data_IF_497012593441
#
_entry.id   IF_497012593441
#
_cell.length_a   1.000
_cell.length_b   1.000
_cell.length_c   1.000
_cell.angle_alpha   90.00
_cell.angle_beta   90.00
_cell.angle_gamma   90.00
#
_symmetry.space_group_name_H-M   'P 1'
#
loop_
_entity.id
_entity.type
_entity.pdbx_description
1 polymer ?
#
# COMPACT_ATOMS: atom_id res chain seq x y z
N UNK A 1 -20.93 24.34 8.46
CA UNK A 1 -19.85 23.84 7.27
C UNK A 1 -20.89 22.60 6.91
N UNK A 2 -21.34 22.56 5.92
CA UNK A 2 -21.77 20.71 5.62
C UNK A 2 -20.58 20.13 4.81
N UNK A 3 -19.83 19.17 5.40
CA UNK A 3 -19.39 18.34 4.08
C UNK A 3 -20.69 17.57 3.50
N UNK A 4 -20.25 17.85 2.27
CA UNK A 4 -20.82 17.19 1.19
C UNK A 4 -19.82 15.73 0.74
N UNK A 5 -20.05 14.59 1.54
CA UNK A 5 -19.21 13.59 0.82
C UNK A 5 -19.30 13.37 -0.64
N UNK A 6 -18.65 13.70 -0.92
CA UNK A 6 -17.79 13.71 -2.15
C UNK A 6 -18.62 12.05 -2.61
N UNK A 7 -19.22 11.97 -3.78
CA UNK A 7 -19.53 11.00 -4.28
C UNK A 7 -18.16 10.10 -4.91
N UNK A 8 -18.36 8.32 -4.77
CA UNK A 8 -17.14 7.39 -4.44
C UNK A 8 -16.25 8.11 -6.34
N UNK A 9 -16.79 7.94 -7.00
CA UNK A 9 -16.23 8.32 -8.18
C UNK A 9 -15.41 9.48 -8.16
N UNK A 10 -16.03 10.44 -7.53
CA UNK A 10 -15.22 11.72 -7.77
C UNK A 10 -14.37 12.05 -6.40
N UNK A 11 -13.98 11.31 -5.93
CA UNK A 11 -13.42 10.94 -4.83
C UNK A 11 -12.28 10.57 -5.28
N UNK A 12 -12.48 9.20 -5.71
CA UNK A 12 -11.70 8.57 -6.75
C UNK A 12 -10.56 8.98 -7.86
N UNK A 13 -11.50 9.61 -8.78
CA UNK A 13 -10.70 10.39 -9.52
C UNK A 13 -10.16 11.82 -9.05
N UNK A 14 -10.14 11.96 -8.64
CA UNK A 14 -9.01 13.43 -7.13
C UNK A 14 -7.82 12.75 -6.75
N UNK A 15 -8.36 11.26 -5.96
CA UNK A 15 -7.01 11.06 -5.27
C UNK A 15 -5.89 10.69 -6.34
N UNK A 16 -6.54 9.84 -7.63
CA UNK A 16 -5.77 9.19 -8.78
C UNK A 16 -5.04 10.71 -9.25
N UNK A 17 -5.72 11.83 -9.72
CA UNK A 17 -4.88 13.10 -10.26
C UNK A 17 -3.78 13.53 -9.31
N UNK A 18 -4.32 14.00 -8.07
CA UNK A 18 -3.03 13.68 -6.67
C UNK A 18 -1.43 12.62 -6.65
N UNK A 19 -2.63 11.99 -6.93
CA UNK A 19 -1.24 10.68 -6.57
C UNK A 19 -0.66 10.46 -7.83
N UNK A 20 -0.90 11.01 -8.96
CA UNK A 20 -0.30 10.50 -10.52
C UNK A 20 0.41 12.28 -10.45
N UNK A 21 0.54 13.37 -9.81
CA UNK A 21 1.39 14.65 -10.08
C UNK A 21 1.72 14.64 -8.43
N UNK A 22 2.06 13.79 -7.52
CA UNK A 22 2.68 13.85 -6.20
C UNK A 22 3.78 13.83 -6.40
N UNK A 23 4.85 14.55 -5.86
CA UNK A 23 6.67 13.78 -6.27
C UNK A 23 6.54 13.67 -4.77
N UNK A 24 7.59 12.87 -4.35
CA UNK A 24 7.80 12.14 -3.25
C UNK A 24 9.37 12.40 -3.12
N UNK A 25 10.11 12.64 -1.94
CA UNK A 25 11.64 12.31 -1.58
C UNK A 25 12.23 10.74 -1.66
N UNK A 26 12.77 10.21 -2.26
CA UNK A 26 13.66 9.07 -2.37
C UNK A 26 13.15 8.10 -1.18
N UNK A 27 12.87 6.87 -1.33
CA UNK A 27 12.18 5.87 -0.38
C UNK A 27 11.17 6.33 0.52
N UNK A 28 10.39 7.03 0.48
CA UNK A 28 9.15 7.61 1.30
C UNK A 28 8.37 7.29 0.31
N UNK A 29 6.97 7.12 1.32
CA UNK A 29 6.18 6.22 0.71
C UNK A 29 4.71 6.71 0.90
N UNK A 30 4.50 7.82 -0.08
CA UNK A 30 2.88 8.57 0.30
C UNK A 30 2.12 7.38 0.17
N UNK A 31 1.03 7.74 1.09
CA UNK A 31 -0.51 7.13 1.45
C UNK A 31 -1.64 8.55 1.28
N UNK A 32 -2.62 8.14 0.03
CA UNK A 32 -3.70 9.22 -0.02
C UNK A 32 -4.89 8.30 1.22
N UNK A 33 -5.27 8.93 1.90
CA UNK A 33 -6.40 8.67 3.06
C UNK A 33 -7.20 9.34 3.06
N UNK A 34 -8.67 9.35 3.53
CA UNK A 34 -9.78 10.34 3.68
C UNK A 34 -9.53 11.26 4.89
N UNK A 35 -8.35 11.56 5.22
CA UNK A 35 -7.75 12.61 6.01
C UNK A 35 -6.92 13.29 5.91
N UNK A 36 -6.51 12.74 4.43
CA UNK A 36 -5.00 13.48 3.73
C UNK A 36 -4.30 12.66 3.44
N UNK A 37 -2.98 13.50 3.41
CA UNK A 37 -2.09 12.62 2.94
C UNK A 37 -0.87 12.03 3.80
N UNK A 38 -0.57 10.77 4.25
CA UNK A 38 0.76 10.41 5.25
C UNK A 38 1.90 10.31 4.12
N UNK A 39 2.40 10.55 5.39
CA UNK A 39 3.92 10.51 4.43
C UNK A 39 4.92 9.41 5.20
N UNK A 40 5.19 8.21 4.56
CA UNK A 40 6.46 7.45 5.55
C UNK A 40 7.37 7.36 5.35
N UNK A 41 8.35 7.47 6.32
CA UNK A 41 9.61 7.25 5.69
C UNK A 41 10.32 5.49 5.24
N UNK A 42 11.32 5.74 4.74
CA UNK A 42 11.80 4.51 4.64
C UNK A 42 11.91 3.63 6.10
N UNK A 43 11.49 2.51 5.46
CA UNK A 43 11.14 1.47 6.68
C UNK A 43 12.73 1.21 6.97
N UNK A 44 12.81 0.62 8.63
CA UNK A 44 13.98 0.04 9.05
C UNK A 44 14.84 -1.21 8.54
N UNK A 45 16.05 -1.40 8.69
CA UNK A 45 16.51 -3.40 8.35
C UNK A 45 15.60 -4.13 9.12
N UNK A 46 15.08 -3.63 10.50
CA UNK A 46 14.49 -4.96 10.93
C UNK A 46 12.78 -4.89 10.38
N UNK A 47 12.09 -4.07 9.79
CA UNK A 47 10.74 -3.91 8.98
C UNK A 47 11.52 -4.61 7.87
N UNK A 48 12.30 -4.67 7.10
CA UNK A 48 12.29 -5.41 6.10
C UNK A 48 13.10 -6.66 5.90
N UNK A 49 13.30 -7.03 7.07
CA UNK A 49 13.85 -8.63 7.37
C UNK A 49 12.32 -9.22 7.77
N UNK A 50 11.50 -8.25 7.96
CA UNK A 50 10.24 -9.10 8.77
C UNK A 50 9.51 -9.57 7.11
N UNK A 51 9.52 -8.37 6.33
CA UNK A 51 8.65 -8.35 5.14
C UNK A 51 9.39 -9.59 4.38
N UNK A 52 11.15 -9.60 4.63
CA UNK A 52 11.73 -10.98 3.72
C UNK A 52 11.23 -12.41 3.93
N UNK A 53 11.09 -12.65 4.98
CA UNK A 53 10.65 -13.75 5.67
C UNK A 53 9.52 -13.93 5.09
N UNK A 54 8.04 -12.84 5.14
CA UNK A 54 7.12 -13.28 4.90
C UNK A 54 7.19 -13.19 3.44
N UNK A 55 7.92 -12.59 2.79
CA UNK A 55 7.59 -13.06 1.15
C UNK A 55 8.48 -14.63 1.08
N UNK A 56 9.52 -15.08 1.59
CA UNK A 56 9.77 -16.06 1.64
C UNK A 56 8.34 -17.40 1.66
N UNK A 57 8.14 -17.19 2.75
CA UNK A 57 6.91 -18.69 3.41
C UNK A 57 5.85 -17.89 2.46
N UNK A 58 5.54 -17.10 1.60
CA UNK A 58 4.71 -16.84 0.52
C UNK A 58 4.79 -17.40 -0.61
N UNK A 59 5.69 -17.21 -0.71
CA UNK A 59 7.17 -17.68 -2.44
C UNK A 59 6.81 -18.67 -1.77
N UNK A 60 6.75 -19.98 -0.98
CA UNK A 60 6.96 -21.05 -1.17
C UNK A 60 5.55 -21.94 -0.97
N UNK A 61 4.55 -21.27 -0.88
CA UNK A 61 2.69 -21.43 -1.37
C UNK A 61 2.76 -21.23 -2.48
N UNK A 62 1.67 -22.77 -2.97
CA UNK A 62 1.63 -22.68 -4.46
C UNK A 62 0.51 -21.13 -4.44
N UNK A 63 0.69 -20.47 -5.02
CA UNK A 63 0.29 -19.41 -5.60
C UNK A 63 -0.54 -19.01 -6.78
N UNK A 64 -1.12 -20.09 -7.77
CA UNK A 64 -1.48 -20.08 -8.83
C UNK A 64 -1.77 -18.82 -9.53
N UNK A 65 -1.09 -18.01 -10.51
CA UNK A 65 -1.81 -16.73 -11.13
C UNK A 65 -1.23 -15.78 -10.89
N UNK A 66 -1.06 -15.94 -9.36
CA UNK A 66 -0.70 -14.56 -8.20
C UNK A 66 0.76 -14.38 -8.59
N UNK A 67 0.88 -13.00 -8.59
CA UNK A 67 2.66 -12.50 -7.89
C UNK A 67 2.73 -12.29 -6.31
N UNK A 68 3.74 -11.78 -5.77
CA UNK A 68 3.76 -11.49 -4.20
C UNK A 68 4.75 -10.14 -5.07
N UNK A 69 4.15 -9.19 -4.97
CA UNK A 69 4.68 -7.42 -4.99
C UNK A 69 5.10 -6.50 -3.82
N UNK A 70 6.16 -5.96 -3.82
CA UNK A 70 6.47 -4.69 -2.44
C UNK A 70 6.35 -3.59 -3.04
N UNK A 71 5.98 -2.88 -1.91
CA UNK A 71 5.75 -1.59 -2.59
C UNK A 71 4.78 -1.38 -3.58
N UNK A 72 3.58 -2.20 -3.67
CA UNK A 72 2.75 -2.01 -4.80
C UNK A 72 1.26 -1.09 -4.58
N UNK A 73 1.12 0.15 -5.22
CA UNK A 73 0.11 0.94 -5.40
C UNK A 73 -1.40 0.32 -4.71
N UNK A 74 -1.94 0.27 -3.86
CA UNK A 74 -3.29 -0.11 -3.77
C UNK A 74 -4.53 0.84 -3.70
N UNK A 75 -5.25 0.83 -4.49
CA UNK A 75 -6.68 1.97 -4.69
C UNK A 75 -7.79 1.20 -3.82
N UNK A 76 -8.70 2.17 -2.93
CA UNK A 76 -9.74 1.72 -2.66
C UNK A 76 -10.77 2.55 -3.26
N UNK A 77 -11.62 2.28 -4.15
CA UNK A 77 -12.40 3.44 -4.97
C UNK A 77 -13.46 3.91 -3.99
N UNK A 78 -13.91 2.96 -3.31
CA UNK A 78 -15.35 3.09 -2.36
C UNK A 78 -14.63 4.57 -1.66
N UNK A 79 -13.41 4.41 -1.10
CA UNK A 79 -13.14 6.01 -0.25
C UNK A 79 -12.48 6.99 -0.75
N UNK A 80 -11.78 6.93 -2.29
CA UNK A 80 -10.80 7.60 -3.03
C UNK A 80 -9.59 7.87 -2.23
N UNK A 81 -9.38 6.10 -1.56
CA UNK A 81 -8.06 6.08 -0.74
C UNK A 81 -6.62 5.66 -1.95
N UNK A 82 -5.46 5.67 -1.36
CA UNK A 82 -4.27 4.73 -2.19
C UNK A 82 -3.34 4.99 -1.10
N UNK A 83 -2.87 3.17 -0.93
CA UNK A 83 -2.16 2.68 0.28
C UNK A 83 -1.10 1.95 -0.61
N UNK A 84 0.34 2.17 0.02
CA UNK A 84 1.53 1.91 -0.20
C UNK A 84 2.04 0.35 0.95
N UNK A 85 1.59 -0.85 1.21
CA UNK A 85 1.47 -1.94 1.46
C UNK A 85 3.25 -2.25 1.18
N UNK A 86 3.67 -2.93 2.18
CA UNK A 86 4.97 -3.06 2.32
C UNK A 86 5.38 -4.80 1.38
N UNK A 87 4.25 -5.42 1.17
CA UNK A 87 4.21 -6.49 -0.12
C UNK A 87 2.62 -6.85 0.03
N UNK A 88 1.91 -7.41 -1.09
CA UNK A 88 1.07 -7.57 -1.71
C UNK A 88 0.94 -8.84 -1.84
N UNK A 89 -0.31 -9.52 -2.32
CA UNK A 89 -0.68 -10.96 -3.06
C UNK A 89 -1.62 -10.32 -3.86
N UNK A 90 -1.11 -10.66 -5.96
CA UNK A 90 -2.57 -9.69 -6.55
C UNK A 90 -2.15 -10.93 -7.71
N UNK A 91 -3.34 -11.02 -8.68
CA UNK A 91 -3.72 -12.25 -9.65
C UNK A 91 -2.56 -10.86 -10.63
N UNK A 92 -1.70 -11.68 -11.43
CA UNK A 92 -0.75 -10.83 -12.22
C UNK A 92 -1.59 -9.99 -13.53
N UNK A 93 -2.26 -10.71 -13.81
CA UNK A 93 -3.33 -10.14 -14.75
C UNK A 93 -3.90 -8.69 -14.18
N UNK A 94 -4.25 -8.65 -12.83
CA UNK A 94 -5.20 -7.58 -12.50
C UNK A 94 -4.24 -6.55 -12.23
N UNK A 95 -2.65 -6.33 -12.37
CA UNK A 95 -1.75 -5.82 -12.32
C UNK A 95 -2.07 -4.43 -13.52
N UNK A 96 -2.18 -3.19 -13.56
CA UNK A 96 -1.65 -2.26 -14.44
C UNK A 96 -0.53 -2.09 -15.39
N UNK A 97 -0.82 -2.19 -16.55
CA UNK A 97 0.22 -1.84 -17.42
C UNK A 97 1.34 -0.56 -17.03
N UNK A 98 0.29 0.60 -16.25
CA UNK A 98 0.51 2.12 -16.33
C UNK A 98 1.06 1.77 -14.45
N UNK A 99 1.47 3.05 -14.77
CA UNK A 99 1.26 3.70 -13.33
C UNK A 99 -0.02 3.59 -11.81
N UNK A 100 -1.08 3.30 -12.71
CA UNK A 100 -2.14 3.59 -11.84
C UNK A 100 -2.05 2.14 -10.81
N UNK A 101 -2.52 2.56 -9.24
CA UNK A 101 -2.35 1.76 -8.81
C UNK A 101 -3.61 0.75 -9.01
N UNK A 102 -2.86 -0.91 -8.15
CA UNK A 102 -4.37 -2.29 -8.56
C UNK A 102 -5.55 -1.75 -7.27
N UNK A 103 -6.83 -2.27 -7.87
CA UNK A 103 -7.89 -2.03 -7.13
C UNK A 103 -7.62 -2.93 -5.78
N UNK A 104 -8.07 -2.77 -4.71
CA UNK A 104 -8.07 -3.75 -3.54
C UNK A 104 -8.76 -4.90 -3.33
N UNK A 105 -9.88 -4.93 -4.45
CA UNK A 105 -10.34 -5.88 -4.69
C UNK A 105 -10.28 -6.96 -5.46
N UNK A 106 -8.89 -7.26 -5.77
CA UNK A 106 -8.16 -8.33 -6.24
C UNK A 106 -6.58 -8.21 -5.64
N UNK A 107 -6.66 -7.64 -4.12
CA UNK A 107 -5.19 -7.74 -3.74
C UNK A 107 -5.62 -8.13 -2.10
N UNK A 108 -4.48 -9.17 -1.79
CA UNK A 108 -4.50 -9.53 -0.68
C UNK A 108 -3.39 -8.95 0.13
N UNK A 109 -3.25 -8.28 1.59
CA UNK A 109 -2.60 -6.84 1.97
C UNK A 109 -1.78 -7.77 3.02
N UNK A 110 -0.57 -7.20 2.72
CA UNK A 110 0.25 -7.73 4.09
C UNK A 110 1.02 -6.65 4.40
N UNK A 111 0.64 -6.05 6.04
CA UNK A 111 1.73 -4.73 6.64
C UNK A 111 2.24 -5.38 7.46
N UNK A 112 3.50 -5.88 7.81
CA UNK A 112 4.86 -6.63 8.63
C UNK A 112 4.74 -5.76 9.75
N UNK A 113 4.07 -5.65 10.79
CA UNK A 113 4.46 -4.82 11.82
C UNK A 113 5.34 -4.79 12.96
N UNK A 114 6.37 -4.16 13.05
CA UNK A 114 7.88 -4.46 13.82
C UNK A 114 7.75 -4.34 15.53
N UNK A 115 6.82 -5.15 16.02
CA UNK A 115 6.89 -4.74 18.23
C UNK A 115 8.31 -4.29 18.33
N UNK A 116 8.21 -3.14 18.73
CA UNK A 116 9.41 -2.42 19.28
C UNK A 116 9.43 -3.47 20.73
N UNK A 117 10.34 -4.35 21.02
CA UNK A 117 10.73 -4.26 22.24
C UNK A 117 11.74 -3.68 23.15
N UNK A 118 10.74 -2.52 23.84
CA UNK A 118 11.16 -1.85 24.82
C UNK A 118 12.13 -2.61 26.03
N UNK A 119 13.61 -3.16 25.74
CA UNK A 119 14.15 -3.23 26.97
C UNK A 119 14.18 -2.40 28.28
N UNK A 120 13.17 -2.12 29.59
CA UNK A 120 13.69 -1.30 30.17
C UNK A 120 14.52 -2.01 31.59
N UNK A 121 16.03 -2.23 30.74
CA UNK A 121 16.32 -1.97 32.11
C UNK A 121 16.31 -1.55 33.06
N UNK A 122 16.36 -2.40 34.49
CA UNK A 122 15.95 -2.25 35.66
C UNK A 122 17.38 -1.88 36.65
#
# INVERSE_FOLDING_TARGET
MSTAFARPETAWNRALDIWRELRVPEGWRPELAAEGIRMTPPPTGQHNLIASSVHDALASAELDGCGIFQRLDVGIRATGSIYVPDLCVVPRDAVPDNSDPVTAEHTVLVEPFAVRSETTEF
#
